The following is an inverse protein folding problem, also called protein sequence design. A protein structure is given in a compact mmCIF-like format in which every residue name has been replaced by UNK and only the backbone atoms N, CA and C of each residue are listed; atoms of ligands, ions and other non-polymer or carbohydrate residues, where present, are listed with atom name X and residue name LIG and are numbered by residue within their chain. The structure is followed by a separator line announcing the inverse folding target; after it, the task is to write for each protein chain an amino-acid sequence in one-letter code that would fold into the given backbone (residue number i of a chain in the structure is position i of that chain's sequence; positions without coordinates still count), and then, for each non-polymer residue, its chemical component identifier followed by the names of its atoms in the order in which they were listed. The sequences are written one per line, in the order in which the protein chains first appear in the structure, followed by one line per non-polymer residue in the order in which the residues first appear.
data_IF_124995659156
#
_entry.id   IF_124995659156
#
_cell.length_a   1.000
_cell.length_b   1.000
_cell.length_c   1.000
_cell.angle_alpha   90.00
_cell.angle_beta   90.00
_cell.angle_gamma   90.00
#
_symmetry.space_group_name_H-M   'P 1'
#
loop_
_entity.id
_entity.type
_entity.pdbx_description
1 polymer ?
#
# COMPACT_ATOMS: atom_id res chain seq x y z
N UNK A 1 16.24 12.70 14.14
CA UNK A 1 15.11 12.10 12.99
C UNK A 1 14.26 12.16 13.10
N UNK A 2 13.40 12.88 11.84
CA UNK A 2 12.08 12.73 11.89
C UNK A 2 11.31 12.04 10.59
N UNK A 3 9.91 11.25 10.81
CA UNK A 3 9.78 10.82 9.43
C UNK A 3 8.55 11.17 9.19
N UNK A 4 7.67 11.29 8.33
CA UNK A 4 6.27 11.76 7.39
C UNK A 4 6.19 10.32 6.65
N UNK A 5 4.98 10.13 7.06
CA UNK A 5 4.34 9.01 6.16
C UNK A 5 3.51 9.32 5.13
N UNK A 6 3.56 8.49 3.97
CA UNK A 6 2.97 9.45 2.98
C UNK A 6 1.78 8.07 2.43
N UNK A 7 1.81 7.08 3.38
CA UNK A 7 0.27 6.51 2.96
C UNK A 7 0.06 5.61 4.37
N UNK A 8 -1.92 5.57 4.43
CA UNK A 8 -1.93 4.52 5.53
C UNK A 8 -1.91 3.53 5.46
N UNK A 9 -2.12 2.87 6.43
CA UNK A 9 -2.23 1.28 6.79
C UNK A 9 -3.50 1.13 5.87
N UNK A 10 -3.30 -0.22 5.40
CA UNK A 10 -4.06 -0.76 4.70
C UNK A 10 -4.08 -0.19 3.36
N UNK A 11 -3.51 0.87 2.71
CA UNK A 11 -3.74 1.35 1.40
C UNK A 11 -3.05 1.14 0.37
N UNK A 12 -3.66 0.95 -0.36
CA UNK A 12 -3.25 0.15 -1.75
C UNK A 12 -2.52 0.43 -2.29
N UNK A 13 -1.53 -0.13 -2.97
CA UNK A 13 0.00 0.48 -3.68
C UNK A 13 -0.04 0.04 -4.83
N UNK A 14 0.07 0.90 -5.71
CA UNK A 14 -0.30 0.80 -7.08
C UNK A 14 1.34 0.54 -7.81
N UNK A 15 1.72 0.02 -8.98
CA UNK A 15 2.94 0.13 -9.44
C UNK A 15 3.57 1.57 -9.31
N UNK A 16 4.77 2.26 -8.74
CA UNK A 16 5.03 3.26 -8.51
C UNK A 16 6.37 3.64 -9.45
N UNK A 17 6.55 4.54 -9.99
CA UNK A 17 7.46 5.10 -11.28
C UNK A 17 7.70 6.40 -11.00
N UNK A 18 6.92 7.12 -9.85
CA UNK A 18 7.40 8.75 -10.00
C UNK A 18 7.86 9.14 -8.18
N UNK A 19 8.53 10.12 -8.20
CA UNK A 19 9.60 10.38 -6.71
C UNK A 19 8.82 10.58 -5.74
N UNK A 20 7.46 11.25 -5.92
CA UNK A 20 6.47 11.53 -5.40
C UNK A 20 5.67 10.41 -4.76
N UNK A 21 6.01 8.80 -5.33
CA UNK A 21 5.11 8.04 -4.93
C UNK A 21 5.79 7.04 -3.95
N UNK A 22 6.46 7.67 -3.19
CA UNK A 22 7.52 6.95 -1.98
C UNK A 22 5.90 6.76 -0.46
N UNK A 23 6.62 5.49 0.08
CA UNK A 23 6.16 5.30 1.34
C UNK A 23 6.13 6.17 2.62
N UNK A 24 7.48 6.52 3.03
CA UNK A 24 8.17 7.58 4.04
C UNK A 24 8.76 8.24 3.53
N UNK A 25 9.10 9.48 4.12
CA UNK A 25 9.95 10.12 3.78
C UNK A 25 11.06 10.20 5.29
N UNK A 26 12.19 10.26 5.41
CA UNK A 26 13.03 10.71 6.30
C UNK A 26 13.92 11.73 6.08
N UNK A 27 14.12 12.97 7.26
CA UNK A 27 14.45 13.66 7.13
C UNK A 27 15.15 13.29 8.45
N UNK A 28 17.12 13.40 8.07
CA UNK A 28 17.85 13.42 8.81
C UNK A 28 18.70 14.82 8.77
N UNK A 29 19.26 15.09 9.83
CA UNK A 29 20.59 16.54 9.90
C UNK A 29 21.45 15.89 11.48
N UNK A 30 22.79 15.83 10.47
CA UNK A 30 24.00 15.62 11.26
C UNK A 30 24.48 16.54 10.83
N UNK A 31 25.60 17.55 11.54
CA UNK A 31 26.50 18.82 11.38
C UNK A 31 27.92 18.16 10.40
N UNK A 32 28.22 16.33 10.89
CA UNK A 32 29.01 15.85 10.28
C UNK A 32 28.35 14.56 9.24
N UNK A 33 29.02 15.00 7.99
CA UNK A 33 28.46 14.82 6.52
C UNK A 33 28.71 13.40 6.22
N UNK A 34 29.60 12.75 6.85
CA UNK A 34 30.19 11.58 6.88
C UNK A 34 29.04 10.67 7.34
N UNK A 35 29.01 11.15 8.97
CA UNK A 35 27.90 10.25 9.89
C UNK A 35 26.78 10.00 8.89
N UNK A 36 26.25 11.69 9.24
CA UNK A 36 24.92 11.66 8.46
C UNK A 36 24.75 10.48 6.84
N UNK A 37 25.80 10.41 5.82
CA UNK A 37 25.66 9.11 5.10
C UNK A 37 25.39 8.02 5.95
N UNK A 38 26.19 7.46 6.59
CA UNK A 38 26.40 6.41 7.32
C UNK A 38 25.24 6.11 7.83
N UNK A 39 24.22 6.87 8.69
CA UNK A 39 22.96 7.17 9.25
C UNK A 39 21.88 6.81 8.46
N UNK A 40 21.93 7.31 6.71
CA UNK A 40 21.00 7.06 5.90
C UNK A 40 21.24 5.49 5.13
N UNK A 41 22.23 5.30 5.85
CA UNK A 41 22.86 3.77 4.39
C UNK A 41 22.13 3.03 5.91
N UNK A 42 22.16 2.89 6.98
CA UNK A 42 21.68 2.25 8.15
C UNK A 42 20.35 1.98 8.21
N UNK A 43 19.49 3.20 8.22
CA UNK A 43 18.18 3.06 7.74
C UNK A 43 17.57 2.76 6.47
N UNK A 44 18.63 2.75 5.08
CA UNK A 44 18.12 1.55 4.07
C UNK A 44 18.19 0.53 4.32
N UNK A 45 18.65 -0.22 4.92
CA UNK A 45 19.33 -1.16 5.32
C UNK A 45 18.62 -2.09 6.31
N UNK A 46 18.23 -1.43 7.26
CA UNK A 46 17.60 -2.02 8.23
C UNK A 46 15.91 -1.69 8.65
N UNK A 47 15.65 -0.91 7.74
CA UNK A 47 14.02 -0.69 7.83
C UNK A 47 13.10 -1.27 7.35
N UNK A 48 12.71 -2.03 7.78
CA UNK A 48 11.24 -3.29 6.99
C UNK A 48 10.16 -2.24 6.94
N UNK A 49 9.49 -2.28 5.95
CA UNK A 49 7.81 -1.67 5.47
C UNK A 49 7.00 -3.32 4.75
N UNK A 50 6.52 -3.22 6.06
CA UNK A 50 5.44 -4.57 5.87
C UNK A 50 4.14 -4.36 4.49
N UNK A 51 4.42 -4.90 3.19
CA UNK A 51 3.83 -5.17 2.49
C UNK A 51 2.64 -6.36 2.06
N UNK A 52 0.91 -5.97 2.11
CA UNK A 52 0.55 -7.66 2.44
C UNK A 52 0.37 -7.35 0.70
N UNK A 53 0.90 -8.45 0.12
CA UNK A 53 0.78 -8.86 -1.08
C UNK A 53 -0.66 -9.83 -1.21
N UNK A 54 -1.08 -10.34 -0.67
CA UNK A 54 -1.92 -11.71 0.07
C UNK A 54 -3.56 -11.11 -0.62
N UNK A 55 -3.56 -9.82 -0.17
CA UNK A 55 -5.50 -9.79 0.61
C UNK A 55 -5.93 -10.05 -1.40
N UNK A 56 -5.33 -9.60 -2.48
CA UNK A 56 -6.07 -9.81 -3.54
C UNK A 56 -6.87 -11.21 -3.72
N UNK A 57 -5.99 -12.31 -2.67
CA UNK A 57 -6.24 -13.82 -3.11
C UNK A 57 -7.56 -14.07 -2.52
N UNK A 58 -7.59 -13.17 -1.18
CA UNK A 58 -8.73 -13.50 -0.46
C UNK A 58 -10.18 -12.99 -0.66
N UNK A 59 -9.86 -11.88 -1.06
CA UNK A 59 -10.96 -11.27 -1.65
C UNK A 59 -11.84 -11.88 -2.62
N UNK A 60 -11.05 -12.82 -3.19
CA UNK A 60 -11.93 -13.59 -4.20
C UNK A 60 -12.30 -15.02 -3.73
N UNK A 61 -11.63 -15.37 -2.73
CA UNK A 61 -12.23 -16.47 -1.71
C UNK A 61 -13.61 -16.12 -0.85
N UNK A 62 -14.27 -14.75 -0.97
CA UNK A 62 -15.14 -14.27 -0.25
C UNK A 62 -16.22 -14.20 -1.27
N UNK A 63 -15.84 -14.24 -2.31
CA UNK A 63 -17.01 -13.36 -3.37
C UNK A 63 -17.78 -15.32 -4.05
N UNK A 64 -16.62 -16.16 -3.74
CA UNK A 64 -17.17 -17.79 -4.17
C UNK A 64 -18.25 -18.10 -3.82
N UNK A 65 -18.22 -18.05 -2.15
CA UNK A 65 -18.52 -18.34 -0.87
C UNK A 65 -20.03 -17.83 -1.31
N UNK A 66 -20.60 -16.89 -1.71
CA UNK A 66 -21.64 -16.00 -1.75
C UNK A 66 -22.32 -16.43 -2.84
N UNK A 67 -21.68 -17.14 -4.11
CA UNK A 67 -22.39 -17.33 -5.32
C UNK A 67 -23.75 -18.39 -5.63
N UNK A 68 -22.87 -19.49 -4.51
CA UNK A 68 -24.00 -21.00 -4.11
C UNK A 68 -25.17 -20.56 -3.59
N UNK A 69 -25.55 -19.04 -2.94
CA UNK A 69 -26.33 -18.91 -1.85
C UNK A 69 -27.94 -18.16 -2.69
N UNK A 70 -27.45 -17.24 -3.85
CA UNK A 70 -28.08 -16.42 -4.41
C UNK A 70 -28.90 -17.18 -5.39
N UNK A 71 -30.56 -16.92 -4.92
CA UNK A 71 -31.05 -17.62 -6.28
C UNK A 71 -31.57 -16.49 -7.65
N UNK A 72 -31.46 -17.65 -8.81
CA UNK A 72 -31.29 -16.73 -9.97
C UNK A 72 -32.03 -15.29 -10.26
N UNK A 73 -33.40 -14.98 -9.23
CA UNK A 73 -33.97 -14.26 -9.49
C UNK A 73 -33.75 -12.44 -8.65
N UNK A 74 -32.01 -12.93 -8.10
CA UNK A 74 -31.60 -11.41 -7.21
C UNK A 74 -30.78 -11.22 -8.04
N UNK A 75 -30.40 -11.48 -9.53
CA UNK A 75 -29.62 -10.69 -9.97
C UNK A 75 -29.66 -9.61 -11.10
N UNK A 76 -31.06 -9.03 -10.88
CA UNK A 76 -31.13 -7.48 -11.76
C UNK A 76 -30.53 -6.55 -11.60
N UNK A 77 -29.70 -6.45 -12.83
CA UNK A 77 -28.73 -5.41 -12.54
C UNK A 77 -29.08 -4.00 -12.46
N UNK A 78 -28.06 -3.38 -11.40
CA UNK A 78 -28.40 -2.03 -11.47
C UNK A 78 -26.94 -1.62 -12.83
N UNK A 79 -27.73 -0.89 -14.17
CA UNK A 79 -26.90 -0.24 -14.85
C UNK A 79 -26.84 0.99 -14.75
N UNK A 80 -25.52 1.76 -14.46
CA UNK A 80 -25.31 2.91 -14.23
C UNK A 80 -24.15 3.17 -15.48
N UNK A 81 -25.59 3.71 -16.31
CA UNK A 81 -24.55 4.30 -17.61
C UNK A 81 -24.97 6.12 -17.32
N UNK A 82 -23.92 6.89 -16.87
CA UNK A 82 -23.85 7.87 -16.89
C UNK A 82 -23.41 8.91 -18.44
N UNK A 83 -24.71 10.06 -18.61
CA UNK A 83 -24.97 10.92 -19.67
C UNK A 83 -23.29 11.52 -19.66
#
# INVERSE_FOLDING_TARGET
MRVAWRCAEGQEMTDSTGIDENVAQVYLSNSDHNRLITEAQDIMQNTDITIDRNVLLDRHSVCRRNVSRLNPRELIRSCTTTD
#
